data_IF_232230400577
#
_entry.id   IF_232230400577
#
_cell.length_a   1.000
_cell.length_b   1.000
_cell.length_c   1.000
_cell.angle_alpha   90.00
_cell.angle_beta   90.00
_cell.angle_gamma   90.00
#
_symmetry.space_group_name_H-M   'P 1'
#
loop_
_entity.id
_entity.type
_entity.pdbx_description
1 polymer ?
#
# COMPACT_ATOMS: atom_id res chain seq x y z
N UNK A 1 -13.60 5.08 -0.33
CA UNK A 1 -12.73 4.70 0.52
C UNK A 1 -11.61 3.99 0.77
N UNK A 2 -10.58 3.61 2.10
CA UNK A 2 -9.99 2.76 1.94
C UNK A 2 -9.72 2.30 3.52
N UNK A 3 -9.52 1.09 3.37
CA UNK A 3 -9.37 -0.01 4.91
C UNK A 3 -7.84 -0.90 4.64
N UNK A 4 -7.22 -0.22 5.55
CA UNK A 4 -6.08 -1.20 5.86
C UNK A 4 -6.44 -2.18 7.15
N UNK A 5 -6.01 -3.21 6.72
CA UNK A 5 -6.11 -4.67 7.74
C UNK A 5 -4.95 -5.03 7.84
N UNK A 6 -4.73 -5.72 9.60
CA UNK A 6 -3.41 -6.36 10.15
C UNK A 6 -3.96 -7.61 10.46
N UNK A 7 -3.25 -8.97 10.31
CA UNK A 7 -3.46 -9.93 11.01
C UNK A 7 -2.28 -10.85 11.58
N UNK A 8 -1.39 -10.00 12.32
CA UNK A 8 -0.61 -10.28 12.58
C UNK A 8 -0.87 -11.18 14.58
N UNK A 9 -1.91 -10.74 14.68
CA UNK A 9 -2.70 -11.43 15.85
C UNK A 9 -3.59 -12.34 15.60
N UNK A 10 -3.72 -12.47 14.78
CA UNK A 10 -4.43 -14.04 14.14
C UNK A 10 -5.73 -14.02 13.14
N UNK A 11 -6.48 -12.66 13.42
CA UNK A 11 -7.07 -12.01 12.79
C UNK A 11 -7.21 -10.91 12.21
N UNK A 12 -7.99 -10.31 10.96
CA UNK A 12 -7.67 -8.97 10.21
C UNK A 12 -8.26 -8.08 11.14
N UNK A 13 -7.23 -7.50 11.57
CA UNK A 13 -7.89 -5.75 12.22
C UNK A 13 -8.42 -5.02 11.44
N UNK A 14 -8.84 -3.89 11.38
CA UNK A 14 -9.00 -3.03 10.63
C UNK A 14 -8.43 -1.63 11.40
N UNK A 15 -7.64 -1.43 10.59
CA UNK A 15 -6.58 -0.01 11.26
C UNK A 15 -7.46 1.59 10.58
N UNK A 16 -7.85 2.09 11.11
CA UNK A 16 -8.55 3.37 10.30
C UNK A 16 -7.58 4.44 10.05
N UNK A 17 -6.74 3.82 8.57
CA UNK A 17 -6.16 4.23 7.64
C UNK A 17 -6.88 5.60 6.50
N UNK A 18 -6.87 6.62 6.36
CA UNK A 18 -7.20 7.55 5.33
C UNK A 18 -5.99 7.70 4.63
N UNK A 19 -6.38 7.85 3.15
CA UNK A 19 -5.17 8.06 2.17
C UNK A 19 -5.58 7.91 0.46
N UNK A 20 -4.69 7.74 -0.17
CA UNK A 20 -4.92 7.30 -1.68
C UNK A 20 -3.77 6.35 -2.19
N UNK A 21 -3.72 5.86 -3.48
CA UNK A 21 -3.41 5.05 -4.13
C UNK A 21 -3.52 5.83 -5.56
N UNK A 22 -2.99 6.36 -6.18
CA UNK A 22 -2.80 6.24 -7.52
C UNK A 22 -1.81 5.43 -8.33
N UNK A 23 -2.45 4.90 -9.52
CA UNK A 23 -2.03 4.13 -9.99
C UNK A 23 -1.97 4.35 -11.87
N UNK A 24 -1.07 4.62 -12.46
CA UNK A 24 -1.22 4.80 -13.73
C UNK A 24 -0.12 3.77 -14.65
N UNK A 25 -0.26 3.54 -15.71
CA UNK A 25 0.66 2.39 -16.30
C UNK A 25 1.53 2.37 -16.33
N UNK A 26 2.71 3.61 -15.73
CA UNK A 26 3.78 3.23 -15.53
C UNK A 26 4.64 3.97 -13.98
N UNK A 27 3.56 3.89 -13.22
CA UNK A 27 3.89 4.98 -11.94
C UNK A 27 2.80 4.92 -11.22
N UNK A 28 3.82 4.44 -9.83
CA UNK A 28 2.23 4.39 -8.52
C UNK A 28 2.88 5.35 -7.82
N UNK A 29 2.18 6.12 -6.72
CA UNK A 29 2.14 6.83 -5.73
C UNK A 29 1.39 6.36 -4.73
N UNK A 30 1.61 6.64 -3.36
CA UNK A 30 0.94 6.54 -2.03
C UNK A 30 0.78 7.60 -1.30
N UNK A 31 0.33 8.33 -0.58
CA UNK A 31 -0.17 8.78 0.48
C UNK A 31 -1.28 8.49 1.40
N UNK A 32 -0.71 7.76 2.86
CA UNK A 32 -1.92 7.74 3.39
C UNK A 32 -1.37 7.58 5.07
N UNK A 33 -2.11 7.21 6.15
CA UNK A 33 -2.19 7.86 6.96
C UNK A 33 -2.99 7.46 8.49
N UNK A 34 -2.31 6.96 8.96
CA UNK A 34 -2.66 6.40 10.42
C UNK A 34 -3.52 7.90 11.70
N UNK A 35 -4.74 7.72 11.62
CA UNK A 35 -4.90 8.90 12.44
C UNK A 35 -4.84 8.94 14.06
N UNK A 36 -4.05 7.52 14.27
CA UNK A 36 -3.59 7.75 15.63
C UNK A 36 -2.02 8.34 15.53
N UNK A 37 -1.76 9.34 16.57
CA UNK A 37 -0.85 9.99 16.57
C UNK A 37 0.00 9.73 17.52
N UNK A 38 -0.09 8.32 18.12
CA UNK A 38 0.61 7.50 18.89
C UNK A 38 1.35 6.53 18.52
N UNK A 39 0.53 6.10 17.28
CA UNK A 39 0.93 4.85 16.07
C UNK A 39 2.29 4.93 15.96
N UNK A 40 3.11 3.81 16.16
CA UNK A 40 4.40 3.47 16.12
C UNK A 40 4.80 3.71 14.47
N UNK A 41 6.40 3.89 14.29
CA UNK A 41 6.34 3.91 12.74
C UNK A 41 6.61 2.26 12.84
N UNK A 42 7.02 2.11 11.02
CA UNK A 42 6.84 0.78 10.70
C UNK A 42 7.69 0.59 9.34
N UNK A 43 7.50 -0.26 8.92
CA UNK A 43 8.66 -0.52 7.46
C UNK A 43 8.20 0.24 6.39
N UNK A 44 6.75 0.45 6.27
CA UNK A 44 6.32 1.81 5.30
C UNK A 44 5.72 2.83 5.80
N UNK A 45 6.28 2.87 7.64
CA UNK A 45 5.41 4.31 7.89
C UNK A 45 5.91 5.06 8.91
N UNK A 46 6.43 6.43 9.21
CA UNK A 46 6.96 7.60 9.89
C UNK A 46 5.85 8.12 10.70
N UNK A 47 6.19 8.34 12.04
CA UNK A 47 4.86 9.36 12.23
C UNK A 47 3.65 9.08 11.64
N UNK A 48 3.44 8.35 12.05
CA UNK A 48 1.96 7.48 11.32
C UNK A 48 1.43 7.93 9.76
N UNK A 49 2.47 8.31 9.00
CA UNK A 49 2.22 8.35 7.64
C UNK A 49 2.88 7.57 6.44
N UNK A 50 2.16 7.08 5.84
CA UNK A 50 2.60 6.62 4.66
C UNK A 50 2.64 7.43 3.28
N UNK A 51 4.04 7.01 2.49
CA UNK A 51 3.97 7.92 1.50
C UNK A 51 5.27 7.65 0.28
N UNK A 52 5.47 6.79 -0.59
CA UNK A 52 5.92 6.61 -1.59
C UNK A 52 5.55 6.68 -2.90
N UNK A 53 6.50 6.92 -3.37
CA UNK A 53 6.16 6.97 -5.44
C UNK A 53 7.42 6.70 -5.98
N UNK A 54 7.27 6.21 -7.26
CA UNK A 54 8.29 5.72 -8.11
C UNK A 54 7.08 4.79 -9.60
N UNK A 55 8.16 4.68 -10.83
CA UNK A 55 7.86 3.85 -11.58
C UNK A 55 7.58 2.80 -11.54
N UNK A 56 6.24 1.75 -11.64
CA UNK A 56 5.86 0.53 -11.97
C UNK A 56 5.76 0.26 -12.93
N UNK A 57 5.92 -1.29 -12.86
CA UNK A 57 6.27 -2.58 -13.49
C UNK A 57 4.69 -2.91 -13.64
N UNK A 58 3.63 -3.28 -14.22
CA UNK A 58 2.24 -4.09 -13.78
C UNK A 58 2.61 -5.40 -14.57
N UNK A 59 2.64 -6.73 -14.18
CA UNK A 59 2.26 -7.77 -14.34
C UNK A 59 0.69 -8.30 -14.75
N UNK A 60 0.03 -8.48 -15.34
CA UNK A 60 -1.22 -9.00 -15.57
C UNK A 60 -1.48 -10.33 -15.41
N UNK A 61 0.04 -11.30 -15.86
CA UNK A 61 -0.39 -12.42 -15.55
C UNK A 61 -0.27 -13.32 -14.28
N UNK A 62 0.16 -12.58 -13.63
CA UNK A 62 0.33 -12.79 -12.23
C UNK A 62 -0.14 -12.02 -11.15
N UNK A 63 -1.16 -11.18 -11.68
CA UNK A 63 -1.95 -10.29 -11.12
C UNK A 63 -0.68 -9.68 -10.00
N UNK A 64 -0.17 -8.82 -10.25
CA UNK A 64 1.36 -8.03 -9.31
C UNK A 64 1.55 -6.71 -10.35
N UNK A 65 2.26 -5.49 -9.20
CA UNK A 65 2.86 -5.14 -9.50
C UNK A 65 3.90 -4.57 -8.76
N UNK A 66 5.03 -4.07 -9.37
CA UNK A 66 6.50 -3.61 -8.72
C UNK A 66 6.67 -1.82 -9.13
N UNK A 67 7.46 -1.45 -7.98
CA UNK A 67 7.24 0.12 -7.69
C UNK A 67 8.65 0.30 -7.32
N UNK A 68 9.54 0.48 -8.49
CA UNK A 68 10.83 0.96 -8.24
C UNK A 68 10.74 2.89 -7.08
N UNK A 69 11.13 2.24 -5.58
CA UNK A 69 10.95 3.66 -5.13
C UNK A 69 11.69 4.67 -4.96
N UNK A 70 11.51 5.93 -5.82
CA UNK A 70 12.44 7.24 -5.99
C UNK A 70 12.30 7.71 -5.23
N UNK A 71 11.12 7.97 -4.12
CA UNK A 71 10.86 8.88 -3.32
C UNK A 71 9.61 8.58 -1.65
N UNK A 72 10.27 8.75 -0.74
CA UNK A 72 9.74 7.94 0.24
C UNK A 72 9.70 8.87 1.83
N UNK A 73 8.68 8.73 2.42
CA UNK A 73 8.64 9.10 3.85
C UNK A 73 9.68 8.55 4.44
N UNK A 74 9.55 7.09 4.32
CA UNK A 74 10.45 6.16 5.04
C UNK A 74 11.58 6.01 4.20
N UNK A 75 12.79 7.22 4.88
CA UNK A 75 14.03 7.11 3.47
C UNK A 75 14.56 5.69 3.04
N UNK A 76 14.80 4.54 3.96
CA UNK A 76 15.40 3.36 3.75
C UNK A 76 14.55 2.42 2.13
N UNK A 77 13.18 3.72 2.00
CA UNK A 77 12.49 2.58 0.87
C UNK A 77 13.11 2.49 -0.65
N UNK A 78 13.94 4.03 -0.39
CA UNK A 78 14.11 4.88 -1.49
C UNK A 78 15.87 3.96 -2.32
N UNK A 79 15.41 3.51 -3.33
CA UNK A 79 16.38 2.26 -4.30
C UNK A 79 16.03 0.61 -4.27
N UNK A 80 14.71 0.47 -3.38
CA UNK A 80 14.27 -0.70 -2.91
C UNK A 80 13.07 -0.96 -4.32
N UNK A 81 12.65 -2.42 -4.57
CA UNK A 81 11.63 -2.60 -5.29
C UNK A 81 10.64 -3.26 -4.51
N UNK A 82 9.22 -2.23 -4.33
CA UNK A 82 7.92 -2.95 -3.68
C UNK A 82 7.41 -3.79 -4.89
N UNK A 83 7.02 -5.17 -4.18
CA UNK A 83 5.78 -6.21 -5.25
C UNK A 83 4.81 -6.22 -4.60
N UNK A 84 3.65 -5.91 -5.05
CA UNK A 84 1.92 -6.20 -4.64
C UNK A 84 1.22 -7.03 -5.48
N UNK A 85 1.07 -7.45 -4.86
CA UNK A 85 0.04 -9.01 -5.46
C UNK A 85 -1.69 -7.82 -5.36
N UNK A 86 -2.57 -7.87 -6.29
CA UNK A 86 -3.33 -7.06 -6.41
C UNK A 86 -4.87 -8.21 -7.12
N UNK A 87 -6.22 -8.09 -6.26
CA UNK A 87 -7.05 -7.89 -7.13
C UNK A 87 -8.23 -6.69 -7.21
N UNK A 88 -8.74 -6.36 -8.64
CA UNK A 88 -10.28 -5.84 -8.49
C UNK A 88 -11.20 -6.31 -8.99
N UNK A 89 -12.47 -5.88 -7.81
CA UNK A 89 -13.47 -6.72 -8.24
C UNK A 89 -14.41 -5.15 -8.13
N UNK A 90 -15.02 -4.95 -9.24
CA UNK A 90 -16.32 -3.85 -9.69
C UNK A 90 -15.03 -2.71 -9.39
N UNK A 91 -15.47 -1.81 -8.36
CA UNK A 91 -15.05 -0.42 -8.07
C UNK A 91 -13.94 -0.71 -6.97
N UNK A 92 -13.35 -2.05 -6.37
CA UNK A 92 -12.87 -2.16 -5.24
C UNK A 92 -11.40 -2.80 -6.37
N UNK A 93 -10.18 -2.38 -4.93
CA UNK A 93 -8.77 -2.60 -5.71
C UNK A 93 -8.59 -3.14 -4.10
N UNK A 94 -8.03 -4.56 -3.95
CA UNK A 94 -7.40 -4.86 -3.16
C UNK A 94 -6.18 -5.13 -3.55
N UNK A 95 -5.48 -5.06 -2.22
CA UNK A 95 -3.62 -5.13 -2.29
C UNK A 95 -2.94 -6.32 -1.19
N UNK A 96 -2.15 -7.14 -1.38
CA UNK A 96 -1.48 -7.69 -0.65
C UNK A 96 -0.21 -7.49 -0.72
N UNK A 97 0.53 -8.05 0.26
CA UNK A 97 2.10 -8.58 -0.05
C UNK A 97 2.22 -9.46 -0.60
N UNK A 98 3.11 -9.69 -1.42
CA UNK A 98 3.90 -11.08 -1.92
C UNK A 98 4.62 -11.75 -0.77
N UNK A 99 5.13 -10.68 0.02
CA UNK A 99 5.74 -12.07 1.37
C UNK A 99 4.91 -12.38 2.22
N UNK A 100 5.09 -13.63 2.40
CA UNK A 100 4.30 -14.47 3.50
C UNK A 100 4.22 -13.34 4.84
N UNK A 101 5.73 -13.02 5.25
CA UNK A 101 5.85 -12.79 6.81
C UNK A 101 5.00 -11.50 6.58
N UNK A 102 4.54 -10.36 5.73
CA UNK A 102 3.90 -9.47 5.83
C UNK A 102 2.87 -9.84 6.05
N UNK A 103 1.44 -9.49 6.91
CA UNK A 103 0.69 -10.14 7.15
C UNK A 103 -1.18 -9.12 6.91
N UNK A 104 -0.26 -7.84 5.97
CA UNK A 104 -1.45 -6.98 6.07
C UNK A 104 -2.08 -6.67 4.79
N UNK A 105 -3.15 -6.51 4.87
CA UNK A 105 -3.84 -6.30 3.54
C UNK A 105 -4.29 -4.74 3.33
N UNK A 106 -4.64 -4.27 1.98
CA UNK A 106 -5.33 -3.07 1.81
C UNK A 106 -6.56 -2.73 0.99
N UNK A 107 -7.45 -2.35 1.52
CA UNK A 107 -8.47 -2.04 0.17
C UNK A 107 -8.98 -0.72 -0.16
N UNK A 108 -8.89 -0.47 -1.75
CA UNK A 108 -9.10 0.99 -1.95
C UNK A 108 -10.47 0.93 -2.61
N UNK A 109 -11.71 2.04 -2.84
CA UNK A 109 -12.45 1.95 -3.43
C UNK A 109 -11.95 3.27 -4.73
N UNK A 110 -12.33 2.66 -5.88
CA UNK A 110 -12.36 3.82 -7.18
C UNK A 110 -12.95 4.93 -6.56
N UNK A 111 -12.36 6.08 -7.06
CA UNK A 111 -12.63 7.27 -6.62
C UNK A 111 -13.32 8.00 -8.16
N UNK A 112 -14.42 7.94 -8.26
CA UNK A 112 -15.20 8.44 -9.68
C UNK A 112 -15.77 9.99 -9.48
N UNK A 113 -15.75 10.49 -10.45
CA UNK A 113 -15.91 12.06 -10.70
C UNK A 113 -17.69 12.29 -11.06
#
# INVERSE_FOLDING_TARGET
>A
MTSLEDSATGEFQSIPYSGQIVITPSTVSVQAMNPDTAASDGPYTINGYEAFYGPATIDDDEDTFSVDVESAAVRDLIGQTLTRSFEVTDDTLVLTPTDPAETWRVSYERVTD
#
